data_IF_872474991572
#
_entry.id   IF_872474991572
#
_cell.length_a   1.000
_cell.length_b   1.000
_cell.length_c   1.000
_cell.angle_alpha   90.00
_cell.angle_beta   90.00
_cell.angle_gamma   90.00
#
_symmetry.space_group_name_H-M   'P 1'
#
loop_
_entity.id
_entity.type
_entity.pdbx_description
1 polymer ?
#
# COMPACT_ATOMS: atom_id res chain seq x y z
N UNK A 1 -7.84 -5.88 35.34
CA UNK A 1 -9.17 -6.03 35.09
C UNK A 1 -9.50 -5.26 33.81
N UNK A 2 -10.17 -5.59 33.01
CA UNK A 2 -10.28 -5.02 31.50
C UNK A 2 -9.41 -4.20 30.15
N UNK A 3 -8.33 -4.84 30.23
CA UNK A 3 -7.50 -4.03 28.65
C UNK A 3 -6.74 -5.10 28.00
N UNK A 4 -7.93 -6.48 28.14
CA UNK A 4 -7.89 -7.45 26.97
C UNK A 4 -8.87 -7.13 26.32
N UNK A 5 -10.23 -6.72 25.96
CA UNK A 5 -11.51 -6.94 25.07
C UNK A 5 -11.54 -6.02 23.66
N UNK A 6 -10.83 -4.82 24.01
CA UNK A 6 -10.48 -3.55 22.71
C UNK A 6 -10.16 -4.21 21.55
N UNK A 7 -9.19 -5.09 21.47
CA UNK A 7 -8.17 -5.61 20.74
C UNK A 7 -8.26 -6.67 19.44
N UNK A 8 -9.66 -7.10 20.50
CA UNK A 8 -10.35 -8.08 19.07
C UNK A 8 -10.75 -7.89 18.10
N UNK A 9 -12.04 -6.34 17.97
CA UNK A 9 -12.86 -6.08 17.50
C UNK A 9 -11.94 -5.27 15.93
N UNK A 10 -12.48 -6.16 14.87
CA UNK A 10 -11.98 -5.49 13.74
C UNK A 10 -12.46 -4.53 13.73
N UNK A 11 -14.04 -4.06 13.37
CA UNK A 11 -14.84 -2.97 13.15
C UNK A 11 -14.78 -2.14 14.63
N UNK A 12 -13.99 -1.41 15.28
CA UNK A 12 -14.78 -1.11 16.97
C UNK A 12 -16.25 -0.27 16.61
N UNK A 13 -15.58 0.92 16.12
CA UNK A 13 -16.47 1.74 15.67
C UNK A 13 -17.90 1.41 15.44
N UNK A 14 -17.87 0.51 14.51
CA UNK A 14 -19.56 0.24 14.25
C UNK A 14 -19.87 -1.22 14.92
N UNK A 15 -19.58 -0.99 16.10
CA UNK A 15 -20.44 -1.61 17.48
C UNK A 15 -21.13 -1.17 17.74
N UNK A 16 -22.74 -1.84 17.72
CA UNK A 16 -24.00 -0.97 18.37
C UNK A 16 -24.11 -0.37 19.47
N UNK A 17 -23.22 -1.01 20.24
CA UNK A 17 -23.36 -0.15 21.77
C UNK A 17 -22.37 1.18 21.80
N UNK A 18 -21.12 1.03 21.07
CA UNK A 18 -21.02 2.95 20.85
C UNK A 18 -21.50 3.80 19.89
N UNK A 19 -22.87 2.68 19.30
CA UNK A 19 -23.16 4.32 18.70
C UNK A 19 -24.33 4.35 19.73
N UNK A 20 -24.64 3.46 20.28
CA UNK A 20 -25.85 3.71 21.36
C UNK A 20 -25.89 4.63 22.47
N UNK A 21 -24.30 5.06 23.13
CA UNK A 21 -23.74 5.77 24.25
C UNK A 21 -22.96 7.25 23.50
N UNK A 22 -23.26 7.42 22.31
CA UNK A 22 -22.52 8.75 21.95
C UNK A 22 -22.68 9.66 20.74
N UNK A 23 -22.67 10.71 20.46
CA UNK A 23 -22.90 11.45 19.75
C UNK A 23 -23.06 11.09 17.50
N UNK A 24 -23.99 11.18 17.44
CA UNK A 24 -23.92 10.22 16.00
C UNK A 24 -23.04 11.11 15.17
N UNK A 25 -21.82 10.44 14.59
CA UNK A 25 -21.43 11.25 13.65
C UNK A 25 -21.92 11.67 12.28
N UNK A 26 -22.48 12.83 11.72
CA UNK A 26 -23.76 12.33 10.59
C UNK A 26 -22.72 12.10 9.13
N UNK A 27 -21.49 12.38 9.26
CA UNK A 27 -20.43 12.58 8.10
C UNK A 27 -18.95 11.87 8.56
N UNK A 28 -19.60 10.28 9.06
CA UNK A 28 -18.66 9.61 9.43
C UNK A 28 -18.14 8.83 7.96
N UNK A 29 -18.47 8.56 6.91
CA UNK A 29 -17.92 8.23 5.69
C UNK A 29 -18.69 9.16 4.93
N UNK A 30 -17.91 9.83 3.93
CA UNK A 30 -18.16 10.62 2.54
C UNK A 30 -17.27 9.97 1.60
N UNK A 31 -17.98 9.52 0.59
CA UNK A 31 -17.52 9.11 -0.85
C UNK A 31 -18.45 9.86 -1.94
N UNK A 32 -17.29 11.07 -3.02
CA UNK A 32 -17.98 12.09 -3.87
C UNK A 32 -18.94 13.06 -2.70
N UNK A 33 -20.34 12.75 -3.63
CA UNK A 33 -21.07 13.38 -3.02
C UNK A 33 -21.96 12.89 -1.57
N UNK A 34 -21.94 11.31 -1.61
CA UNK A 34 -22.22 10.77 -0.85
C UNK A 34 -21.97 10.62 0.30
N UNK A 35 -22.94 10.92 1.61
CA UNK A 35 -22.40 11.08 2.68
C UNK A 35 -23.59 9.75 3.54
N UNK A 36 -22.83 9.40 4.33
CA UNK A 36 -23.14 8.18 5.80
C UNK A 36 -22.76 8.63 6.62
N UNK A 37 -23.80 8.67 8.35
CA UNK A 37 -23.40 8.67 9.28
C UNK A 37 -23.12 7.66 10.10
N UNK A 38 -22.65 7.37 11.13
CA UNK A 38 -22.20 5.96 11.88
C UNK A 38 -23.20 5.59 12.30
N UNK A 39 -24.37 5.65 12.55
CA UNK A 39 -25.81 5.25 12.47
C UNK A 39 -26.00 4.28 11.28
N UNK A 40 -26.28 5.11 10.33
CA UNK A 40 -26.79 4.67 9.10
C UNK A 40 -25.32 3.59 8.31
N UNK A 41 -24.32 3.57 8.54
CA UNK A 41 -23.02 2.30 8.40
C UNK A 41 -23.45 1.46 9.39
N UNK A 42 -23.72 1.18 10.95
CA UNK A 42 -23.99 0.50 11.61
C UNK A 42 -25.17 -0.43 10.95
N UNK A 43 -26.50 0.47 10.67
CA UNK A 43 -27.81 -0.01 10.36
C UNK A 43 -27.35 -0.63 9.04
N UNK A 44 -26.81 -0.13 8.42
CA UNK A 44 -26.81 -0.46 6.66
C UNK A 44 -25.58 -1.83 6.68
N UNK A 45 -24.67 -1.89 7.29
CA UNK A 45 -23.68 -2.78 7.19
C UNK A 45 -24.05 -4.28 7.94
N UNK A 46 -25.26 -4.02 8.96
CA UNK A 46 -25.54 -5.10 9.72
C UNK A 46 -26.55 -5.95 8.98
N UNK A 47 -27.39 -4.81 8.20
CA UNK A 47 -28.27 -5.12 7.28
C UNK A 47 -28.18 -6.37 5.96
N UNK A 48 -26.77 -5.86 5.60
CA UNK A 48 -26.03 -6.83 5.03
C UNK A 48 -25.69 -8.10 5.77
N UNK A 49 -24.93 -7.56 6.86
CA UNK A 49 -24.42 -8.78 7.38
C UNK A 49 -25.30 -10.03 7.53
N UNK A 50 -26.63 -9.67 7.80
CA UNK A 50 -28.12 -10.34 7.66
C UNK A 50 -28.27 -11.56 6.62
N UNK A 51 -27.46 -10.65 5.30
CA UNK A 51 -28.33 -11.50 4.03
C UNK A 51 -26.82 -12.47 3.62
N UNK A 52 -25.56 -12.29 3.98
CA UNK A 52 -24.63 -12.66 3.57
C UNK A 52 -23.67 -13.66 4.36
N UNK A 53 -24.50 -14.26 5.99
CA UNK A 53 -24.10 -14.69 6.79
C UNK A 53 -24.30 -16.21 7.05
N UNK A 54 -24.62 -16.72 5.62
CA UNK A 54 -24.68 -17.62 5.18
C UNK A 54 -23.17 -18.55 4.32
N UNK A 55 -23.06 -17.20 3.30
CA UNK A 55 -21.51 -17.40 2.85
C UNK A 55 -20.41 -17.74 3.66
N UNK A 56 -19.71 -18.87 2.99
CA UNK A 56 -18.18 -18.83 3.35
C UNK A 56 -17.05 -17.70 3.05
N UNK A 57 -17.47 -17.15 1.90
CA UNK A 57 -16.59 -15.88 1.31
C UNK A 57 -17.54 -15.35 0.23
N UNK A 58 -17.56 -13.72 0.07
CA UNK A 58 -18.05 -13.26 -0.85
C UNK A 58 -17.28 -11.95 -2.09
N UNK A 59 -17.46 -11.90 -3.26
CA UNK A 59 -16.23 -11.29 -3.87
C UNK A 59 -17.35 -9.71 -4.11
N UNK A 60 -16.33 -8.97 -3.79
CA UNK A 60 -17.10 -7.13 -3.74
C UNK A 60 -16.17 -6.57 -4.91
N UNK A 61 -17.09 -6.04 -5.51
CA UNK A 61 -16.43 -4.87 -6.88
C UNK A 61 -16.07 -3.72 -5.91
N UNK A 62 -15.01 -3.59 -6.03
CA UNK A 62 -13.94 -2.54 -5.17
C UNK A 62 -14.00 -1.05 -5.64
N UNK A 63 -15.48 -1.13 -6.55
CA UNK A 63 -15.34 0.77 -6.96
C UNK A 63 -15.69 1.54 -5.32
N UNK A 64 -15.09 3.00 -5.26
CA UNK A 64 -15.24 3.67 -4.48
C UNK A 64 -16.65 4.27 -4.34
N UNK A 65 -18.02 3.58 -4.00
CA UNK A 65 -19.04 3.75 -3.95
C UNK A 65 -19.50 3.53 -2.35
N UNK A 66 -20.26 4.17 -1.87
CA UNK A 66 -21.12 3.61 -0.29
C UNK A 66 -21.68 2.37 -0.61
N UNK A 67 -22.03 1.85 -1.70
CA UNK A 67 -22.45 0.47 -1.71
C UNK A 67 -21.47 -0.55 -1.30
N UNK A 68 -20.35 -0.47 -1.81
CA UNK A 68 -18.46 -0.74 -1.94
C UNK A 68 -18.35 -1.04 0.01
N UNK A 69 -18.60 0.30 0.42
CA UNK A 69 -18.20 0.46 1.86
C UNK A 69 -19.10 -0.79 2.76
N UNK A 70 -20.43 -0.74 2.47
CA UNK A 70 -21.61 -1.49 3.30
C UNK A 70 -21.39 -2.73 3.17
N UNK A 71 -20.80 -2.98 1.64
CA UNK A 71 -20.83 -4.62 1.59
C UNK A 71 -19.24 -5.25 2.17
N UNK A 72 -18.26 -4.42 2.48
CA UNK A 72 -17.24 -4.70 2.89
C UNK A 72 -17.59 -4.88 4.44
N UNK A 73 -18.22 -3.66 4.76
CA UNK A 73 -18.59 -3.95 6.37
C UNK A 73 -19.38 -4.58 6.70
N UNK A 74 -20.08 -5.28 6.14
CA UNK A 74 -21.27 -5.81 6.33
C UNK A 74 -21.08 -7.46 6.30
N UNK A 75 -20.01 -7.55 5.17
CA UNK A 75 -19.32 -8.91 5.31
C UNK A 75 -18.27 -9.34 6.33
N UNK A 76 -17.67 -8.14 6.75
CA UNK A 76 -16.65 -8.95 8.11
C UNK A 76 -17.46 -8.61 9.40
N UNK A 77 -18.65 -7.55 9.91
CA UNK A 77 -19.78 -8.02 10.39
C UNK A 77 -20.04 -9.75 10.61
N UNK A 78 -20.51 -10.26 9.79
CA UNK A 78 -20.90 -11.20 9.21
C UNK A 78 -19.78 -12.32 9.92
N UNK A 79 -18.71 -12.06 10.21
CA UNK A 79 -17.51 -12.89 9.97
C UNK A 79 -16.95 -13.30 8.58
N UNK A 80 -17.52 -12.99 7.38
CA UNK A 80 -17.70 -13.35 6.08
C UNK A 80 -16.66 -12.71 5.47
N UNK A 81 -15.54 -13.63 4.88
CA UNK A 81 -14.19 -13.50 4.45
C UNK A 81 -14.49 -12.43 2.70
N UNK A 82 -13.81 -11.29 2.53
CA UNK A 82 -14.02 -10.49 1.42
C UNK A 82 -13.10 -10.54 0.62
N UNK A 83 -13.08 -10.81 -0.76
CA UNK A 83 -12.36 -10.69 -2.07
C UNK A 83 -12.75 -9.25 -2.76
N UNK A 84 -11.69 -8.40 -2.86
CA UNK A 84 -12.32 -7.42 -3.19
C UNK A 84 -11.52 -7.42 -4.87
N UNK A 85 -12.06 -7.07 -5.67
CA UNK A 85 -11.82 -7.44 -7.34
C UNK A 85 -11.99 -6.13 -7.66
N UNK A 86 -11.20 -5.80 -8.39
CA UNK A 86 -10.86 -4.48 -9.56
C UNK A 86 -11.36 -4.50 -10.38
N UNK A 87 -12.23 -3.05 -10.68
CA UNK A 87 -13.12 -3.08 -11.33
C UNK A 87 -12.54 -2.72 -13.24
N UNK A 88 -11.12 -2.76 -13.32
CA UNK A 88 -10.93 -2.65 -14.37
C UNK A 88 -10.10 -4.09 -15.00
N UNK A 89 -9.79 -5.05 -13.71
CA UNK A 89 -9.62 -5.84 -14.17
C UNK A 89 -10.12 -6.88 -15.50
N UNK A 90 -9.13 -7.29 -16.33
CA UNK A 90 -9.44 -8.26 -17.14
C UNK A 90 -10.36 -9.22 -17.05
N UNK A 91 -11.38 -9.92 -17.71
CA UNK A 91 -12.16 -11.08 -17.49
C UNK A 91 -11.57 -12.40 -17.14
N UNK A 92 -10.05 -12.73 -17.82
CA UNK A 92 -9.48 -14.05 -17.67
C UNK A 92 -9.11 -13.57 -15.73
N UNK A 93 -8.36 -12.68 -15.78
CA UNK A 93 -7.93 -12.21 -14.66
C UNK A 93 -9.12 -12.09 -13.29
N UNK A 94 -10.05 -11.94 -13.55
CA UNK A 94 -11.17 -11.86 -12.64
C UNK A 94 -11.68 -13.12 -12.57
N UNK A 95 -12.12 -14.19 -13.72
CA UNK A 95 -12.18 -15.39 -13.45
C UNK A 95 -11.40 -16.11 -12.59
N UNK A 96 -10.36 -15.75 -13.01
CA UNK A 96 -9.33 -16.67 -11.82
C UNK A 96 -8.84 -16.61 -10.49
N UNK A 97 -9.93 -15.06 -10.31
CA UNK A 97 -9.80 -14.21 -9.11
C UNK A 97 -10.91 -15.19 -7.92
N UNK A 98 -11.31 -14.78 -8.64
CA UNK A 98 -13.37 -15.53 -8.50
C UNK A 98 -13.26 -17.06 -7.91
N UNK A 99 -12.83 -17.81 -9.13
CA UNK A 99 -12.66 -19.79 -9.48
C UNK A 99 -11.54 -19.72 -8.03
N UNK A 100 -10.37 -19.31 -8.30
CA UNK A 100 -9.42 -19.58 -6.98
C UNK A 100 -9.38 -19.57 -5.49
N UNK A 101 -10.55 -18.14 -5.36
CA UNK A 101 -11.30 -17.91 -4.48
C UNK A 101 -12.39 -18.46 -3.53
N UNK A 102 -12.57 -18.86 -4.54
CA UNK A 102 -14.05 -19.86 -4.43
C UNK A 102 -14.95 -18.81 -4.01
N UNK A 103 -15.43 -17.80 -4.08
CA UNK A 103 -16.25 -16.56 -3.89
C UNK A 103 -17.54 -17.60 -3.75
N UNK A 104 -18.55 -17.18 -3.11
CA UNK A 104 -20.19 -18.02 -3.64
C UNK A 104 -20.88 -16.95 -4.06
N UNK A 105 -20.44 -15.67 -3.93
CA UNK A 105 -21.75 -14.57 -4.16
C UNK A 105 -20.73 -13.40 -4.81
N UNK A 106 -21.56 -12.19 -6.05
CA UNK A 106 -21.13 -10.62 -6.10
C UNK A 106 -21.81 -10.56 -5.08
N UNK A 107 -21.29 -9.60 -3.82
CA UNK A 107 -21.91 -8.44 -3.10
C UNK A 107 -21.93 -6.98 -3.17
N UNK A 108 -23.04 -6.57 -3.10
CA UNK A 108 -22.91 -4.89 -3.90
C UNK A 108 -22.81 -5.11 -5.10
N UNK A 109 -22.37 -4.57 -5.93
CA UNK A 109 -22.33 -4.41 -7.34
C UNK A 109 -21.59 -5.38 -8.18
N UNK A 110 -21.98 -5.79 -9.15
CA UNK A 110 -21.54 -7.14 -10.15
C UNK A 110 -21.42 -6.87 -11.44
N UNK A 111 -20.12 -6.77 -11.85
CA UNK A 111 -19.98 -6.52 -13.67
C UNK A 111 -20.87 -7.46 -14.22
N UNK A 112 -21.28 -6.56 -15.35
CA UNK A 112 -22.14 -7.09 -16.41
C UNK A 112 -21.42 -8.10 -17.49
N UNK A 113 -22.05 -9.50 -17.28
CA UNK A 113 -21.78 -10.41 -18.41
C UNK A 113 -20.64 -11.36 -18.41
N UNK A 114 -20.20 -11.36 -17.00
CA UNK A 114 -19.29 -12.02 -16.57
C UNK A 114 -19.10 -13.44 -15.86
N UNK A 115 -20.10 -13.55 -15.47
CA UNK A 115 -19.95 -14.98 -14.83
C UNK A 115 -21.39 -14.97 -13.81
N UNK A 116 -21.57 -16.57 -14.00
CA UNK A 116 -22.90 -17.18 -13.25
C UNK A 116 -23.45 -16.80 -11.88
N UNK A 117 -22.67 -16.06 -11.20
CA UNK A 117 -22.67 -16.34 -9.43
C UNK A 117 -23.36 -15.67 -9.12
N UNK A 118 -24.27 -15.84 -7.85
CA UNK A 118 -25.33 -15.05 -7.52
C UNK A 118 -24.85 -13.52 -7.14
N UNK A 119 -25.94 -12.93 -7.03
CA UNK A 119 -25.85 -11.42 -6.87
C UNK A 119 -26.78 -11.19 -5.20
N UNK A 120 -26.11 -10.71 -4.32
CA UNK A 120 -27.00 -10.13 -3.59
C UNK A 120 -26.88 -8.36 -3.40
N UNK A 121 -27.32 -7.61 -3.65
CA UNK A 121 -28.03 -6.25 -3.69
C UNK A 121 -27.39 -6.07 -2.48
N UNK A 122 -26.47 -4.72 -2.18
CA UNK A 122 -26.91 -3.51 -0.90
C UNK A 122 -27.57 -2.89 -1.10
N UNK A 123 -28.68 -2.53 0.23
CA UNK A 123 -29.69 -1.89 0.23
C UNK A 123 -29.55 -0.50 0.76
N UNK A 124 -28.76 0.61 0.00
CA UNK A 124 -28.18 1.84 1.33
C UNK A 124 -28.72 2.23 1.91
N UNK A 125 -30.82 1.90 2.63
CA UNK A 125 -31.49 2.31 2.88
C UNK A 125 -31.91 1.14 3.94
N UNK A 126 -31.74 0.48 3.52
CA UNK A 126 -32.09 -0.97 4.92
C UNK A 126 -31.33 -0.96 6.02
N UNK A 127 -32.07 -1.25 7.46
CA UNK A 127 -31.17 -1.47 8.86
C UNK A 127 -31.43 -1.90 9.56
N UNK A 128 -30.87 -2.84 10.12
CA UNK A 128 -30.96 -3.85 10.95
C UNK A 128 -29.83 -3.31 12.41
N UNK A 129 -30.41 -3.65 13.42
CA UNK A 129 -29.93 -3.94 14.69
C UNK A 129 -29.27 -4.79 15.60
N UNK A 130 -28.99 -5.93 14.85
CA UNK A 130 -29.03 -7.23 15.51
C UNK A 130 -27.61 -7.15 15.45
N UNK A 131 -27.37 -8.16 16.82
CA UNK A 131 -25.93 -7.90 17.28
C UNK A 131 -25.30 -9.53 16.66
N UNK A 132 -24.22 -9.37 16.06
CA UNK A 132 -23.45 -10.27 15.52
C UNK A 132 -22.42 -10.60 17.12
N UNK A 133 -21.82 -12.14 16.87
CA UNK A 133 -20.71 -12.23 17.77
C UNK A 133 -19.43 -11.82 17.25
N UNK A 134 -18.73 -11.44 17.84
CA UNK A 134 -17.25 -10.80 17.20
C UNK A 134 -16.59 -11.64 16.64
N UNK A 135 -16.11 -12.08 15.02
CA UNK A 135 -15.76 -13.30 14.83
C UNK A 135 -14.56 -13.87 15.69
N UNK A 136 -13.74 -14.81 15.27
CA UNK A 136 -12.85 -15.12 15.60
C UNK A 136 -11.60 -14.40 15.00
N UNK A 137 -10.23 -13.68 16.11
CA UNK A 137 -8.98 -12.92 15.71
C UNK A 137 -8.38 -13.65 14.77
N UNK A 138 -8.32 -15.13 14.64
CA UNK A 138 -7.71 -15.52 13.30
C UNK A 138 -8.59 -16.04 12.34
N UNK A 139 -9.97 -15.57 12.25
CA UNK A 139 -10.81 -15.90 10.99
C UNK A 139 -10.50 -14.81 9.84
N UNK A 140 -10.32 -15.03 8.23
CA UNK A 140 -10.06 -14.52 7.64
C UNK A 140 -10.40 -13.28 7.09
N UNK A 141 -10.55 -12.52 7.22
CA UNK A 141 -11.09 -11.49 6.82
C UNK A 141 -11.13 -10.72 5.54
N UNK A 142 -9.78 -11.00 4.62
CA UNK A 142 -9.89 -10.77 3.34
C UNK A 142 -8.90 -11.33 2.64
N UNK A 143 -9.14 -11.27 1.02
CA UNK A 143 -8.34 -12.33 0.11
C UNK A 143 -7.73 -11.36 -0.67
N UNK A 144 -6.64 -10.52 -0.66
CA UNK A 144 -6.05 -9.67 -1.38
C UNK A 144 -5.29 -10.36 -2.64
N UNK A 145 -5.83 -10.57 -3.77
CA UNK A 145 -4.82 -10.80 -5.22
C UNK A 145 -3.73 -9.33 -4.96
N UNK A 146 -2.82 -10.66 -5.40
CA UNK A 146 -1.56 -9.32 -5.60
C UNK A 146 -1.01 -10.12 -7.44
N UNK A 147 -0.93 -9.18 -8.51
CA UNK A 147 0.42 -9.92 -9.51
C UNK A 147 1.64 -9.96 -9.08
N UNK A 148 1.38 -11.52 -9.41
CA UNK A 148 3.20 -12.02 -9.25
C UNK A 148 4.12 -11.31 -10.18
N UNK A 149 5.53 -11.40 -10.23
CA UNK A 149 6.04 -11.40 -10.78
C UNK A 149 6.62 -12.64 -12.15
N UNK A 150 5.93 -13.56 -11.60
CA UNK A 150 5.67 -14.72 -12.50
C UNK A 150 4.35 -15.49 -12.36
N UNK A 151 3.80 -15.42 -13.37
CA UNK A 151 2.53 -16.26 -13.32
C UNK A 151 1.22 -15.77 -12.79
N UNK A 152 -0.08 -16.39 -12.84
CA UNK A 152 -0.95 -15.91 -12.40
C UNK A 152 -1.72 -14.99 -11.09
N UNK A 153 -2.11 -14.03 -10.69
CA UNK A 153 -2.20 -13.15 -9.57
C UNK A 153 -1.92 -14.23 -8.23
N UNK A 154 -2.19 -14.18 -6.91
CA UNK A 154 -2.11 -15.28 -5.85
C UNK A 154 -2.69 -14.47 -4.89
N UNK A 155 -3.99 -14.86 -4.28
CA UNK A 155 -4.58 -14.61 -3.25
C UNK A 155 -3.74 -14.45 -1.78
N UNK A 156 -3.58 -13.23 -1.19
CA UNK A 156 -2.83 -13.35 -0.16
C UNK A 156 -4.21 -13.50 1.02
N UNK A 157 -4.16 -14.44 2.20
CA UNK A 157 -5.01 -14.78 3.01
C UNK A 157 -4.86 -13.89 4.43
N UNK A 158 -5.50 -12.98 4.80
CA UNK A 158 -4.98 -12.22 6.15
C UNK A 158 -6.18 -12.02 6.91
N UNK A 159 -5.52 -12.53 8.54
CA UNK A 159 -6.43 -12.88 9.40
C UNK A 159 -6.92 -11.27 9.88
N UNK A 160 -8.20 -11.33 10.64
CA UNK A 160 -8.53 -10.39 10.94
C UNK A 160 -7.89 -9.74 11.94
N UNK A 161 -7.10 -10.61 12.72
CA UNK A 161 -5.74 -10.08 14.04
C UNK A 161 -4.98 -9.46 13.10
N UNK A 162 -4.58 -9.91 12.16
CA UNK A 162 -3.40 -9.03 11.43
C UNK A 162 -3.45 -7.41 11.07
N UNK A 163 -5.28 -7.34 10.12
CA UNK A 163 -5.24 -6.57 9.73
C UNK A 163 -5.63 -5.56 10.90
N UNK A 164 -6.38 -5.46 12.16
CA UNK A 164 -6.32 -4.74 13.28
C UNK A 164 -4.89 -4.57 13.54
N UNK A 165 -4.31 -5.51 14.17
CA UNK A 165 -2.77 -5.20 14.62
C UNK A 165 -2.19 -4.18 13.59
N UNK A 166 -2.18 -4.30 12.78
CA UNK A 166 -1.40 -3.35 11.78
C UNK A 166 -1.95 -2.09 11.67
N UNK A 167 -3.65 -1.78 11.44
CA UNK A 167 -4.18 -0.71 11.87
C UNK A 167 -3.57 -0.06 13.20
N UNK A 168 -3.45 -0.71 14.56
CA UNK A 168 -3.39 -0.53 15.96
C UNK A 168 -1.88 0.27 15.97
N UNK A 169 -0.72 -0.70 15.08
CA UNK A 169 0.30 -0.39 15.27
C UNK A 169 0.67 1.29 14.57
N UNK A 170 0.06 1.28 13.42
CA UNK A 170 0.04 2.28 12.62
C UNK A 170 -0.40 3.95 13.49
N UNK A 171 -1.83 3.47 14.07
CA UNK A 171 -2.40 4.29 15.07
C UNK A 171 -1.63 5.03 15.88
N UNK A 172 -0.83 3.83 16.71
CA UNK A 172 0.24 4.39 17.87
C UNK A 172 1.23 5.63 16.90
N UNK A 173 1.93 4.45 15.97
CA UNK A 173 3.01 5.43 15.19
C UNK A 173 2.63 6.76 14.72
N UNK A 174 1.43 6.84 13.87
CA UNK A 174 1.21 8.34 13.23
C UNK A 174 0.00 9.26 14.49
N UNK A 175 0.16 8.81 15.70
CA UNK A 175 -1.15 9.10 16.71
C UNK A 175 -2.21 9.44 16.43
N UNK A 176 -2.68 8.68 15.64
CA UNK A 176 -4.27 8.57 14.38
C UNK A 176 -5.26 8.71 15.64
N UNK A 177 -6.33 9.30 15.72
CA UNK A 177 -7.62 9.18 16.91
C UNK A 177 -8.55 9.53 15.96
N UNK A 178 -9.78 9.18 17.42
CA UNK A 178 -11.37 9.46 16.13
C UNK A 178 -11.29 11.15 15.44
N UNK A 179 -10.37 12.17 15.95
CA UNK A 179 -10.75 12.95 15.85
C UNK A 179 -10.39 13.53 14.54
N UNK A 180 -9.53 12.24 14.00
CA UNK A 180 -8.75 13.00 12.82
C UNK A 180 -9.89 12.64 11.49
N UNK A 181 -9.65 13.49 10.49
CA UNK A 181 -10.33 13.27 9.49
C UNK A 181 -9.69 12.80 8.17
N UNK A 182 -9.35 11.71 7.63
CA UNK A 182 -8.60 10.55 6.51
C UNK A 182 -9.05 11.01 5.29
N UNK A 183 -8.60 11.71 4.42
CA UNK A 183 -8.28 12.27 3.21
C UNK A 183 -7.85 10.77 2.23
N UNK A 184 -8.48 9.85 1.10
CA UNK A 184 -7.41 9.52 0.02
C UNK A 184 -8.68 9.52 -1.37
N UNK A 185 -7.96 9.23 -2.53
CA UNK A 185 -8.59 8.13 -3.64
C UNK A 185 -7.62 7.22 -4.14
N UNK A 186 -7.37 6.37 -2.90
CA UNK A 186 -6.50 5.13 -3.05
C UNK A 186 -7.91 4.00 -3.64
N UNK A 187 -7.69 3.18 -4.40
CA UNK A 187 -8.32 1.90 -4.62
C UNK A 187 -9.00 1.12 -3.55
N UNK A 188 -9.56 0.74 -3.59
CA UNK A 188 -10.21 -0.01 -2.32
C UNK A 188 -9.99 -1.56 -2.41
N UNK A 189 -9.34 -1.89 -3.34
CA UNK A 189 -8.87 -3.36 -3.53
C UNK A 189 -7.53 -3.60 -3.36
N UNK A 190 -6.37 -2.75 -2.84
CA UNK A 190 -5.33 -2.77 -1.94
C UNK A 190 -5.23 -2.47 -0.66
N UNK A 191 -4.53 -2.73 0.04
CA UNK A 191 -4.33 -2.51 1.43
C UNK A 191 -4.11 -1.18 1.58
N UNK A 192 -3.17 0.06 1.12
CA UNK A 192 -3.20 1.38 0.72
C UNK A 192 -4.78 1.79 1.33
N UNK A 193 -5.52 1.88 0.34
CA UNK A 193 -6.80 2.29 0.43
C UNK A 193 -7.86 1.23 1.39
N UNK A 194 -7.75 0.19 0.97
CA UNK A 194 -8.77 -0.50 1.88
C UNK A 194 -8.26 -0.64 3.08
N UNK A 195 -7.21 -1.50 3.96
CA UNK A 195 -6.81 -1.91 4.74
C UNK A 195 -6.78 -0.67 5.76
N UNK A 196 -5.35 0.53 4.97
CA UNK A 196 -4.98 1.28 5.97
C UNK A 196 -6.17 2.97 5.89
N UNK A 197 -6.73 2.63 4.35
CA UNK A 197 -7.61 3.90 4.89
C UNK A 197 -9.26 3.60 5.10
N UNK A 198 -9.93 2.88 4.41
CA UNK A 198 -11.24 2.67 5.02
C UNK A 198 -11.47 1.81 5.69
N UNK A 199 -10.47 -0.11 6.18
CA UNK A 199 -11.10 -0.85 7.36
C UNK A 199 -9.85 0.30 9.01
N UNK A 200 -8.89 0.94 8.18
CA UNK A 200 -8.40 1.78 9.66
C UNK A 200 -9.34 2.77 9.76
N UNK A 201 -10.06 3.52 8.98
CA UNK A 201 -11.34 4.50 9.48
C UNK A 201 -12.17 3.88 10.48
N UNK A 202 -12.71 2.56 9.52
CA UNK A 202 -13.60 2.14 10.35
C UNK A 202 -13.32 1.45 12.21
N UNK A 203 -11.92 1.01 11.91
CA UNK A 203 -11.45 0.54 13.38
C UNK A 203 -11.19 1.96 14.52
N UNK A 204 -10.54 2.91 13.96
CA UNK A 204 -10.26 3.86 14.81
C UNK A 204 -11.81 4.56 15.05
N UNK A 205 -12.35 4.70 14.09
CA UNK A 205 -13.59 5.39 14.35
C UNK A 205 -13.30 7.05 14.13
N UNK A 206 -12.59 7.59 13.06
CA UNK A 206 -12.64 9.18 12.65
C UNK A 206 -13.30 9.12 11.47
N UNK A 207 -13.85 10.43 10.56
CA UNK A 207 -13.68 10.14 9.44
C UNK A 207 -13.46 10.10 8.27
N UNK A 208 -13.76 9.59 7.69
CA UNK A 208 -13.25 8.92 6.29
C UNK A 208 -14.03 10.12 5.00
N UNK A 209 -12.94 9.91 3.97
CA UNK A 209 -13.44 10.28 2.58
C UNK A 209 -12.42 10.23 1.84
N UNK A 210 -13.32 9.76 0.85
CA UNK A 210 -12.95 9.11 -0.45
C UNK A 210 -13.27 10.28 -1.37
N UNK A 211 -12.18 10.52 -2.35
CA UNK A 211 -12.43 11.41 -3.27
C UNK A 211 -12.51 10.99 -4.55
N UNK A 212 -13.13 9.85 -4.31
CA UNK A 212 -13.44 8.97 -5.89
C UNK A 212 -12.22 8.67 -6.54
N UNK A 213 -11.68 9.62 -7.30
CA UNK A 213 -9.94 9.66 -7.85
C UNK A 213 -8.69 10.71 -7.25
N UNK A 214 -8.27 9.94 -7.06
CA UNK A 214 -6.64 11.05 -6.44
C UNK A 214 -6.27 12.17 -7.27
N UNK A 215 -7.34 13.35 -7.32
CA UNK A 215 -6.84 14.25 -8.13
C UNK A 215 -6.74 15.60 -7.19
N UNK A 216 -5.14 16.03 -7.05
CA UNK A 216 -5.31 17.16 -6.81
C UNK A 216 -6.15 17.89 -5.50
N UNK A 217 -7.11 18.46 -6.67
CA UNK A 217 -7.94 19.88 -6.53
C UNK A 217 -8.85 19.23 -5.22
N UNK A 218 -9.49 17.64 -5.32
CA UNK A 218 -10.11 17.10 -4.64
C UNK A 218 -9.23 16.95 -3.40
N UNK A 219 -8.23 16.75 -3.35
CA UNK A 219 -7.24 16.45 -1.88
C UNK A 219 -7.55 17.84 -1.36
N UNK A 220 -7.29 19.11 -1.94
CA UNK A 220 -7.55 20.57 -1.29
C UNK A 220 -8.57 21.05 -0.91
N UNK A 221 -9.77 20.64 -1.25
CA UNK A 221 -11.39 20.54 -1.30
C UNK A 221 -11.46 19.63 0.23
N UNK A 222 -10.96 18.83 0.53
CA UNK A 222 -11.71 17.82 1.38
C UNK A 222 -11.07 18.39 2.87
N UNK A 223 -10.39 19.00 3.04
CA UNK A 223 -9.79 20.43 4.23
C UNK A 223 -9.21 17.96 5.52
N UNK A 224 -9.04 17.66 5.13
CA UNK A 224 -8.19 16.56 5.96
C UNK A 224 -7.25 16.86 6.60
N UNK A 225 -7.19 16.00 8.33
CA UNK A 225 -6.01 16.27 8.79
C UNK A 225 -4.86 14.73 8.61
N UNK A 226 -5.25 13.92 7.95
CA UNK A 226 -4.54 13.44 7.43
C UNK A 226 -5.16 12.75 6.12
N UNK A 227 -3.86 12.67 5.27
CA UNK A 227 -4.01 12.24 3.95
C UNK A 227 -3.02 11.09 3.34
N UNK A 228 -3.56 10.48 2.76
CA UNK A 228 -2.78 9.39 2.05
C UNK A 228 -2.66 9.18 0.62
N UNK A 229 -1.29 9.29 0.21
CA UNK A 229 -0.95 8.91 -1.50
C UNK A 229 -0.29 8.11 -1.49
N UNK A 230 0.00 8.33 -3.25
CA UNK A 230 0.87 7.04 -3.60
C UNK A 230 1.76 8.56 -4.51
N UNK A 231 3.25 8.46 -4.86
CA UNK A 231 4.14 9.48 -5.29
C UNK A 231 3.30 10.02 -6.41
N UNK A 232 3.01 9.65 -7.80
CA UNK A 232 2.57 10.05 -8.74
C UNK A 232 1.41 11.14 -8.43
N UNK A 233 0.45 10.86 -6.79
CA UNK A 233 -0.26 11.87 -7.07
C UNK A 233 0.59 13.05 -5.92
N UNK A 234 1.52 12.32 -5.21
CA UNK A 234 2.22 13.88 -4.69
C UNK A 234 2.69 14.70 -5.49
N UNK A 235 3.53 14.35 -6.63
CA UNK A 235 4.08 14.57 -7.83
C UNK A 235 3.15 16.09 -8.29
N UNK A 236 1.79 15.71 -8.79
CA UNK A 236 0.93 16.29 -8.96
C UNK A 236 0.67 17.47 -8.18
N UNK A 237 0.18 17.09 -7.06
CA UNK A 237 0.19 17.81 -5.87
C UNK A 237 0.96 19.46 -5.89
N UNK A 238 2.41 18.93 -5.87
CA UNK A 238 3.66 20.03 -5.80
C UNK A 238 3.61 20.98 -6.99
N UNK A 239 3.12 20.05 -8.75
CA UNK A 239 2.96 21.00 -9.46
C UNK A 239 1.89 22.26 -9.23
N UNK A 240 1.10 22.27 -8.96
CA UNK A 240 0.21 23.53 -8.19
C UNK A 240 0.62 23.81 -6.63
N UNK A 241 1.19 25.17 -7.07
CA UNK A 241 1.38 24.99 -4.93
C UNK A 241 0.41 25.67 -4.14
N UNK A 242 -0.49 26.20 -4.88
CA UNK A 242 -2.01 26.82 -4.21
C UNK A 242 -2.92 25.38 -4.13
N UNK A 243 -2.89 24.66 -4.73
CA UNK A 243 -3.13 22.87 -4.62
C UNK A 243 -2.10 22.36 -3.03
N UNK A 244 -1.19 22.50 -3.07
CA UNK A 244 -0.46 21.78 -2.00
C UNK A 244 -0.21 22.74 -0.78
N UNK A 245 -0.33 24.28 -0.80
CA UNK A 245 -0.30 25.15 0.38
C UNK A 245 -1.64 24.54 0.63
N UNK A 246 -3.03 24.55 0.22
CA UNK A 246 -4.31 24.46 0.95
C UNK A 246 -4.42 22.61 1.86
N UNK A 247 -3.20 21.65 1.44
CA UNK A 247 -2.70 20.50 2.92
C UNK A 247 -1.81 21.35 3.85
N UNK A 248 -1.95 22.45 3.88
CA UNK A 248 -0.88 22.68 5.31
C UNK A 248 -1.59 23.27 6.54
N UNK A 249 -2.85 22.75 6.53
CA UNK A 249 -3.47 22.93 7.83
C UNK A 249 -3.45 20.66 8.34
N UNK A 250 -3.19 20.00 7.68
CA UNK A 250 -3.18 18.72 7.82
C UNK A 250 -1.82 18.76 8.49
N UNK A 251 -1.86 17.37 9.53
CA UNK A 251 -0.96 16.91 10.42
C UNK A 251 0.14 16.04 9.90
N UNK A 252 -0.43 14.93 9.05
CA UNK A 252 0.41 13.99 8.56
C UNK A 252 0.17 14.04 6.79
N UNK A 253 1.02 13.37 5.89
CA UNK A 253 1.00 13.49 5.06
C UNK A 253 1.28 12.23 4.49
N UNK A 254 0.69 11.26 4.13
CA UNK A 254 1.53 9.98 4.00
C UNK A 254 1.78 9.60 3.03
N UNK A 255 2.91 8.78 2.25
CA UNK A 255 2.98 8.64 1.05
C UNK A 255 3.78 7.13 1.06
N UNK A 256 3.29 6.07 0.37
CA UNK A 256 3.69 4.53 0.43
C UNK A 256 3.54 4.42 -1.23
N UNK A 257 3.30 2.30 -1.16
CA UNK A 257 3.49 1.85 -2.40
C UNK A 257 4.55 1.87 -3.69
N UNK A 258 5.20 3.00 -3.37
CA UNK A 258 6.60 3.14 -4.44
C UNK A 258 7.85 3.86 -3.38
N UNK A 259 8.62 4.40 -3.63
CA UNK A 259 9.78 5.31 -3.05
C UNK A 259 9.10 7.08 -3.68
N UNK A 260 9.04 7.84 -2.45
CA UNK A 260 8.90 9.28 -3.03
C UNK A 260 9.84 9.96 -3.79
N UNK A 261 9.97 10.94 -4.83
CA UNK A 261 11.26 11.00 -5.05
C UNK A 261 11.39 12.37 -4.03
N UNK A 262 13.04 12.60 -3.90
CA UNK A 262 13.47 13.61 -3.19
C UNK A 262 12.77 14.92 -3.62
N UNK A 263 12.95 15.78 -4.59
CA UNK A 263 12.48 16.68 -4.94
C UNK A 263 10.72 17.02 -4.62
N UNK A 264 9.82 15.71 -5.07
CA UNK A 264 8.80 15.74 -4.37
C UNK A 264 8.47 15.95 -2.71
N UNK A 265 9.30 14.79 -2.05
CA UNK A 265 9.41 15.00 -0.47
C UNK A 265 9.70 16.50 -0.40
N UNK A 266 10.91 17.20 -0.96
CA UNK A 266 11.58 18.64 -0.50
C UNK A 266 10.46 19.89 -0.79
N UNK A 267 9.41 19.66 -2.09
CA UNK A 267 8.27 20.70 -2.21
C UNK A 267 7.28 20.39 -1.63
N UNK A 268 6.93 19.52 -1.06
CA UNK A 268 6.08 19.46 -0.39
C UNK A 268 5.81 19.88 1.21
N UNK A 269 7.17 19.13 1.74
CA UNK A 269 7.65 19.85 3.10
C UNK A 269 7.68 21.29 3.03
N UNK A 270 8.30 22.45 2.14
CA UNK A 270 8.33 23.50 1.60
C UNK A 270 7.06 24.40 1.67
N UNK A 271 6.55 23.43 0.49
CA UNK A 271 4.85 24.10 0.80
C UNK A 271 3.56 23.82 1.62
N UNK A 272 3.73 23.02 2.20
CA UNK A 272 2.96 22.77 3.63
C UNK A 272 3.73 22.65 4.40
N UNK A 273 4.52 23.05 4.93
CA UNK A 273 5.19 22.85 6.24
C UNK A 273 5.15 21.46 6.68
N UNK A 274 5.08 20.42 6.12
CA UNK A 274 4.71 19.22 6.90
C UNK A 274 5.61 18.39 5.61
N UNK A 275 6.80 17.82 6.29
CA UNK A 275 7.59 16.74 5.81
C UNK A 275 6.83 15.29 5.81
N UNK A 276 6.56 14.95 4.43
CA UNK A 276 5.66 13.18 4.36
C UNK A 276 5.74 12.51 5.06
N UNK A 277 5.25 11.81 5.42
CA UNK A 277 5.43 10.46 6.20
C UNK A 277 5.67 9.15 5.33
N UNK A 278 6.95 8.67 4.83
CA UNK A 278 7.06 7.69 4.22
C UNK A 278 6.87 6.04 5.03
N UNK A 279 5.93 5.34 4.36
CA UNK A 279 6.66 4.08 4.77
C UNK A 279 6.28 2.53 3.76
N UNK A 280 6.55 1.83 4.37
CA UNK A 280 7.10 0.27 3.65
C UNK A 280 6.34 -0.50 3.99
N UNK A 281 5.84 -2.17 3.41
CA UNK A 281 5.14 -3.07 3.57
C UNK A 281 4.20 -3.31 2.22
N UNK A 282 4.44 -5.16 2.27
CA UNK A 282 3.58 -5.89 1.36
C UNK A 282 2.21 -6.32 1.67
N UNK A 283 1.34 -6.75 0.54
CA UNK A 283 0.13 -7.18 0.92
C UNK A 283 0.22 -8.38 1.87
N UNK A 284 1.70 -9.17 1.93
CA UNK A 284 1.63 -10.15 2.94
C UNK A 284 2.31 -9.89 4.46
N UNK A 285 2.70 -8.90 4.11
CA UNK A 285 3.21 -8.31 5.85
C UNK A 285 2.42 -7.26 6.24
N UNK A 286 1.39 -6.56 5.67
CA UNK A 286 0.93 -4.83 5.62
C UNK A 286 2.45 -4.26 5.96
N UNK A 287 1.74 -3.41 6.52
CA UNK A 287 3.17 -2.36 7.10
C UNK A 287 3.76 -2.46 7.60
N UNK A 288 5.04 -2.39 7.54
CA UNK A 288 6.20 -3.08 8.66
C UNK A 288 7.18 -1.77 9.38
N UNK A 289 7.28 -0.77 8.25
CA UNK A 289 8.31 -0.01 8.40
C UNK A 289 7.19 1.36 7.98
N UNK A 290 7.28 2.39 9.04
CA UNK A 290 7.18 3.66 8.91
C UNK A 290 7.77 4.65 9.43
N UNK A 291 7.72 5.96 9.02
CA UNK A 291 8.40 7.16 10.03
C UNK A 291 6.92 7.47 10.74
N UNK A 292 7.58 8.62 11.90
CA UNK A 292 6.60 8.38 13.17
C UNK A 292 5.72 10.09 13.30
N UNK A 293 4.61 10.21 13.31
CA UNK A 293 4.05 11.39 13.59
C UNK A 293 5.03 12.29 14.35
N UNK A 294 5.86 12.29 15.36
CA UNK A 294 6.77 12.60 16.14
C UNK A 294 8.02 12.23 15.86
N UNK A 295 8.23 11.36 14.79
CA UNK A 295 10.26 11.14 14.47
C UNK A 295 10.36 11.82 13.52
N UNK A 296 11.84 11.47 13.11
CA UNK A 296 12.50 12.22 11.78
C UNK A 296 12.38 11.79 11.07
N UNK A 297 12.09 12.95 9.99
CA UNK A 297 11.46 12.58 8.73
C UNK A 297 12.29 12.47 7.37
N UNK A 298 13.45 11.59 6.96
CA UNK A 298 14.35 11.75 5.73
C UNK A 298 13.64 11.46 4.54
N UNK A 299 14.15 11.98 3.68
CA UNK A 299 13.71 11.67 1.95
C UNK A 299 14.16 10.88 1.40
N UNK A 300 13.32 9.83 1.73
CA UNK A 300 13.84 8.08 0.87
C UNK A 300 13.80 6.75 1.67
N UNK A 301 13.92 7.39 3.15
CA UNK A 301 13.63 6.39 4.08
C UNK A 301 12.68 6.41 4.83
N UNK A 302 12.15 4.72 4.85
CA UNK A 302 10.56 4.58 5.20
C UNK A 302 10.80 4.62 6.72
N UNK A 303 11.45 4.88 7.59
CA UNK A 303 11.74 4.63 8.67
C UNK A 303 12.43 3.60 9.40
N UNK A 304 11.19 3.59 10.99
CA UNK A 304 11.49 2.80 11.91
C UNK A 304 10.44 1.29 11.41
N UNK A 305 11.37 -0.43 11.93
CA UNK A 305 10.53 -0.79 12.28
C UNK A 305 9.35 -0.89 13.49
N UNK A 306 7.72 -0.80 13.11
CA UNK A 306 6.45 -0.75 13.88
C UNK A 306 6.40 -1.56 15.05
N UNK A 307 5.92 -1.26 16.04
CA UNK A 307 5.72 -2.28 17.27
C UNK A 307 5.69 -3.94 16.80
N UNK A 308 6.50 -4.34 17.76
CA UNK A 308 6.55 -6.59 17.30
C UNK A 308 7.08 -6.96 15.96
N UNK A 309 7.97 -5.83 15.42
CA UNK A 309 8.10 -6.08 14.00
C UNK A 309 9.73 -6.05 14.06
N UNK A 310 10.17 -7.04 13.54
CA UNK A 310 11.61 -7.87 14.01
C UNK A 310 12.09 -7.56 12.28
N UNK A 311 13.09 -6.47 11.85
CA UNK A 311 13.73 -7.02 10.61
C UNK A 311 15.10 -7.15 10.45
N UNK A 312 15.66 -7.82 9.78
CA UNK A 312 17.47 -8.04 9.69
C UNK A 312 17.49 -7.87 8.15
N UNK A 313 18.50 -7.90 7.56
CA UNK A 313 19.43 -7.61 6.27
C UNK A 313 20.79 -8.59 6.27
N UNK A 314 20.32 -9.58 5.42
CA UNK A 314 21.04 -10.81 5.04
C UNK A 314 21.68 -10.47 3.29
N UNK A 315 23.08 -11.08 3.40
CA UNK A 315 23.80 -11.50 2.24
C UNK A 315 23.11 -12.46 1.36
N UNK A 316 24.08 -12.93 0.10
CA UNK A 316 23.46 -13.87 -0.77
C UNK A 316 23.70 -15.53 0.08
N UNK A 317 24.75 -15.02 1.04
CA UNK A 317 24.74 -16.90 1.82
C UNK A 317 24.28 -16.86 3.03
N UNK A 318 23.17 -15.81 3.57
CA UNK A 318 22.31 -15.65 4.16
C UNK A 318 23.17 -15.36 5.84
N UNK A 319 24.26 -14.59 5.76
CA UNK A 319 25.07 -14.27 6.61
C UNK A 319 24.14 -12.33 6.77
N UNK A 320 24.41 -12.14 8.21
CA UNK A 320 24.16 -11.07 8.83
C UNK A 320 24.51 -9.57 8.01
N UNK A 321 23.91 -9.00 7.27
CA UNK A 321 25.09 -7.13 6.88
C UNK A 321 25.02 -6.51 7.82
N UNK A 322 25.55 -5.48 7.65
CA UNK A 322 26.08 -4.42 8.62
C UNK A 322 25.03 -3.25 8.29
N UNK A 323 24.65 -2.48 9.92
CA UNK A 323 23.97 -1.65 10.10
C UNK A 323 23.88 -0.08 9.87
N UNK A 324 24.83 0.30 8.17
CA UNK A 324 25.80 1.19 8.39
C UNK A 324 25.50 2.28 7.60
N UNK A 325 23.90 2.12 6.95
CA UNK A 325 23.47 2.93 5.99
C UNK A 325 24.05 2.61 4.48
N UNK A 326 24.73 2.05 4.22
CA UNK A 326 25.19 1.92 2.99
C UNK A 326 25.41 0.23 2.58
N UNK A 327 25.57 -0.66 3.41
CA UNK A 327 25.73 -1.99 2.91
C UNK A 327 23.98 -2.80 2.71
N UNK A 328 24.01 -3.21 1.31
CA UNK A 328 22.91 -3.41 1.06
C UNK A 328 22.26 -5.24 1.08
N UNK A 329 22.08 -4.80 2.06
CA UNK A 329 21.14 -6.74 2.11
C UNK A 329 19.64 -7.01 1.90
N UNK A 330 19.81 -8.32 1.68
CA UNK A 330 18.25 -8.87 1.44
C UNK A 330 17.22 -8.48 2.50
N UNK A 331 16.11 -7.67 2.33
CA UNK A 331 15.00 -7.18 3.57
C UNK A 331 14.25 -8.65 4.07
N UNK A 332 14.62 -9.40 5.61
CA UNK A 332 13.71 -10.13 5.48
C UNK A 332 12.78 -9.64 7.10
N UNK A 333 11.42 -9.88 7.58
CA UNK A 333 10.29 -8.96 8.64
C UNK A 333 9.92 -10.42 9.39
N UNK A 334 10.39 -10.10 10.60
CA UNK A 334 8.69 -10.87 11.31
C UNK A 334 7.74 -9.91 11.52
N UNK A 335 6.88 -10.04 12.04
CA UNK A 335 5.35 -9.21 12.10
C UNK A 335 4.48 -9.96 12.17
N UNK A 336 3.55 -9.31 13.38
CA UNK A 336 2.55 -9.99 13.87
C UNK A 336 1.16 -9.57 13.26
N UNK A 337 1.29 -8.68 12.21
CA UNK A 337 0.89 -8.70 11.28
C UNK A 337 0.91 -9.14 9.69
N UNK A 338 1.78 -10.67 9.72
CA UNK A 338 2.30 -11.33 8.73
C UNK A 338 1.08 -12.22 8.30
N UNK A 339 0.75 -12.62 6.95
CA UNK A 339 -0.77 -13.05 6.27
C UNK A 339 -0.82 -14.84 6.96
N UNK A 340 -1.52 -15.47 6.55
CA UNK A 340 -1.46 -16.92 7.00
C UNK A 340 -0.99 -17.68 5.94
N UNK A 341 -1.05 -17.05 4.48
CA UNK A 341 -0.38 -17.52 3.42
C UNK A 341 -0.81 -17.42 2.23
N UNK A 342 -0.84 -18.26 1.00
CA UNK A 342 -1.20 -17.52 -0.34
C UNK A 342 -2.30 -18.63 -0.30
N UNK A 343 -3.49 -18.04 -0.83
CA UNK A 343 -4.44 -19.31 -1.01
C UNK A 343 -4.33 -20.23 -1.85
N UNK A 344 -5.17 -21.49 -1.68
CA UNK A 344 -4.20 -22.87 -2.45
C UNK A 344 -2.92 -23.38 -2.36
N UNK A 345 -1.98 -22.58 -2.06
CA UNK A 345 -0.73 -22.46 -2.53
C UNK A 345 0.23 -22.60 -1.16
N UNK A 346 0.35 -24.13 -0.58
CA UNK A 346 1.04 -23.86 0.31
C UNK A 346 2.56 -24.27 0.20
N UNK A 347 2.79 -24.68 -0.74
CA UNK A 347 4.44 -24.40 -1.60
C UNK A 347 5.41 -23.07 -1.50
N UNK A 348 4.66 -22.52 -2.37
CA UNK A 348 4.85 -21.00 -2.37
C UNK A 348 4.73 -20.14 -0.84
N UNK A 349 3.42 -20.72 -0.33
CA UNK A 349 3.82 -19.92 1.25
C UNK A 349 4.79 -20.38 2.04
N UNK A 350 5.00 -21.86 1.63
CA UNK A 350 6.54 -22.23 2.38
C UNK A 350 7.56 -21.69 1.96
N UNK A 351 8.31 -21.54 1.12
CA UNK A 351 9.27 -20.80 0.08
C UNK A 351 9.06 -19.69 0.58
N UNK A 352 7.97 -18.56 0.95
CA UNK A 352 8.21 -17.27 1.30
C UNK A 352 8.98 -17.58 3.11
N UNK A 353 8.82 -17.85 3.81
CA UNK A 353 9.92 -18.02 4.88
C UNK A 353 11.22 -18.64 5.13
N UNK A 354 12.11 -18.54 5.69
CA UNK A 354 13.19 -19.22 5.80
C UNK A 354 13.01 -20.31 7.11
N UNK A 355 13.53 -21.03 7.25
CA UNK A 355 13.91 -22.42 8.01
C UNK A 355 13.93 -21.69 9.82
N UNK A 356 14.09 -20.05 10.22
CA UNK A 356 13.67 -19.54 10.89
C UNK A 356 12.67 -18.68 11.35
N UNK A 357 11.41 -19.08 10.23
CA UNK A 357 10.05 -18.44 10.20
C UNK A 357 10.65 -16.65 10.19
N UNK A 358 11.51 -16.32 9.39
CA UNK A 358 11.88 -14.53 8.75
C UNK A 358 11.00 -15.16 7.63
N UNK A 359 10.31 -13.93 7.01
CA UNK A 359 9.53 -13.46 6.00
C UNK A 359 10.27 -12.96 5.05
N UNK A 360 10.93 -13.54 3.85
CA UNK A 360 11.82 -12.93 2.41
C UNK A 360 10.68 -12.00 2.20
N UNK A 361 11.02 -11.00 2.17
CA UNK A 361 10.04 -9.58 1.48
C UNK A 361 10.00 -9.33 -0.23
N UNK A 362 11.77 -10.07 -0.64
CA UNK A 362 11.99 -10.05 -2.28
C UNK A 362 12.47 -8.59 -2.16
N UNK A 363 13.23 -7.60 -1.53
CA UNK A 363 13.20 -6.56 -1.17
C UNK A 363 14.64 -6.19 -1.20
N UNK A 364 15.38 -5.45 -1.49
CA UNK A 364 17.03 -4.97 -0.78
C UNK A 364 16.99 -4.01 0.03
N UNK A 365 17.44 -3.38 1.11
CA UNK A 365 17.22 -2.47 1.81
C UNK A 365 18.53 -1.87 2.55
N UNK A 366 18.55 -1.10 2.82
CA UNK A 366 20.09 -0.57 3.62
C UNK A 366 19.19 -0.36 5.17
N UNK A 367 19.91 -0.64 6.41
CA UNK A 367 19.51 -0.22 7.76
C UNK A 367 20.85 0.83 8.13
N UNK A 368 20.76 2.09 8.48
CA UNK A 368 21.30 2.82 9.13
C UNK A 368 21.67 2.70 10.45
N UNK A 369 22.48 3.50 11.21
CA UNK A 369 23.09 2.82 12.67
C UNK A 369 22.45 3.46 13.43
N UNK A 370 21.23 4.68 12.92
CA UNK A 370 20.31 4.88 13.73
C UNK A 370 19.00 4.00 13.93
N UNK A 371 19.00 2.41 12.68
CA UNK A 371 17.59 1.49 12.80
C UNK A 371 16.81 2.20 11.24
N UNK A 372 16.85 3.66 11.07
CA UNK A 372 15.98 3.75 9.77
C UNK A 372 16.26 2.97 8.25
N UNK A 373 15.46 2.52 7.95
CA UNK A 373 15.20 1.76 7.01
C UNK A 373 15.48 2.50 5.50
N UNK A 374 16.21 2.39 4.39
CA UNK A 374 16.06 2.76 3.22
C UNK A 374 15.61 1.88 2.21
N UNK A 375 14.61 1.45 1.54
CA UNK A 375 14.38 0.36 0.43
C UNK A 375 14.94 0.66 -0.65
N UNK A 376 15.91 -0.04 -1.47
CA UNK A 376 16.66 0.13 -2.44
C UNK A 376 16.02 -0.13 -3.77
N UNK A 377 15.09 -1.58 -3.68
CA UNK A 377 14.29 -2.07 -4.72
C UNK A 377 14.33 -3.37 -4.64
N UNK A 378 13.54 -4.04 -5.71
CA UNK A 378 13.32 -5.42 -5.89
C UNK A 378 14.50 -6.24 -5.74
N UNK A 379 14.93 -7.46 -5.39
CA UNK A 379 15.96 -8.01 -5.51
C UNK A 379 16.08 -8.60 -6.56
N UNK A 380 15.03 -9.13 -7.38
CA UNK A 380 15.15 -9.61 -9.04
C UNK A 380 14.81 -8.94 -9.96
N UNK A 381 14.76 -7.67 -9.85
CA UNK A 381 14.72 -6.06 -10.76
C UNK A 381 15.44 -5.04 -10.99
N UNK A 382 15.83 -4.43 -9.38
CA UNK A 382 16.54 -3.06 -9.07
C UNK A 382 17.52 -3.33 -8.46
N UNK A 383 18.16 -4.60 -8.12
CA UNK A 383 19.18 -4.90 -7.61
C UNK A 383 20.31 -5.33 -8.82
N UNK A 384 21.37 -4.40 -8.97
CA UNK A 384 22.43 -4.63 -9.74
C UNK A 384 23.14 -5.44 -9.25
N UNK A 385 23.92 -6.47 -9.70
CA UNK A 385 25.27 -7.15 -9.41
C UNK A 385 26.43 -6.46 -10.64
N UNK A 386 26.92 -6.01 -10.08
CA UNK A 386 28.20 -5.02 -10.65
C UNK A 386 29.25 -4.74 -10.65
N UNK A 387 30.75 -5.09 -10.97
CA UNK A 387 31.63 -5.35 -10.28
C UNK A 387 32.11 -5.71 -8.55
N UNK A 388 30.81 -6.74 -8.16
CA UNK A 388 31.35 -7.46 -7.07
C UNK A 388 30.57 -6.55 -6.06
N UNK A 389 29.58 -5.10 -6.29
CA UNK A 389 28.81 -4.44 -5.41
C UNK A 389 27.50 -4.65 -5.91
N UNK A 390 26.49 -4.87 -4.70
CA UNK A 390 24.91 -4.47 -5.12
C UNK A 390 24.71 -3.04 -5.07
N UNK A 391 24.25 -2.57 -6.17
CA UNK A 391 23.48 -1.46 -6.91
C UNK A 391 22.04 -1.25 -6.72
N UNK A 392 21.22 -0.80 -5.72
CA UNK A 392 20.24 -0.38 -6.23
C UNK A 392 19.94 0.79 -7.46
N UNK A 393 18.81 -0.01 -8.36
CA UNK A 393 18.52 0.67 -9.57
C UNK A 393 17.90 2.38 -9.14
N UNK A 394 16.95 2.31 -8.04
CA UNK A 394 16.10 3.33 -7.51
C UNK A 394 16.83 4.18 -6.77
N UNK A 395 18.37 4.56 -6.20
CA UNK A 395 18.80 5.47 -5.82
C UNK A 395 19.17 6.17 -7.00
N UNK A 396 19.58 5.32 -8.41
CA UNK A 396 20.26 6.50 -8.89
C UNK A 396 18.91 6.96 -10.07
N UNK A 397 18.34 6.35 -10.38
CA UNK A 397 16.43 6.80 -10.46
C UNK A 397 16.97 8.55 -9.90
N UNK A 398 16.43 7.96 -8.75
CA UNK A 398 16.45 9.11 -7.59
C UNK A 398 17.16 10.24 -8.18
N UNK A 399 18.50 10.23 -8.46
CA UNK A 399 19.69 11.07 -8.75
C UNK A 399 19.19 11.77 -10.12
N UNK A 400 18.71 10.96 -11.02
CA UNK A 400 18.33 11.10 -12.12
C UNK A 400 17.29 12.30 -12.08
N UNK A 401 16.13 11.85 -11.70
CA UNK A 401 15.04 12.95 -11.44
C UNK A 401 15.35 14.11 -10.87
N UNK A 402 16.40 14.17 -10.34
CA UNK A 402 16.73 15.50 -9.80
C UNK A 402 17.46 16.54 -10.84
N UNK A 403 18.21 15.99 -12.32
CA UNK A 403 18.04 16.93 -13.15
C UNK A 403 16.75 17.38 -13.62
N UNK A 404 17.34 18.99 -14.00
CA UNK A 404 16.17 19.37 -14.33
C UNK A 404 15.37 19.04 -16.11
N UNK A 405 16.50 18.40 -16.71
CA UNK A 405 15.92 18.16 -17.82
C UNK A 405 15.89 16.63 -17.86
N UNK A 406 15.38 15.90 -16.92
CA UNK A 406 14.43 14.69 -16.54
C UNK A 406 13.18 14.71 -15.95
N UNK A 407 12.47 13.62 -17.17
CA UNK A 407 11.04 14.08 -16.36
C UNK A 407 10.98 12.40 -15.70
N UNK A 408 11.22 11.15 -16.45
CA UNK A 408 11.17 10.33 -15.88
C UNK A 408 12.28 9.24 -16.08
N UNK A 409 12.83 8.17 -15.09
CA UNK A 409 13.97 7.75 -15.31
C UNK A 409 13.79 6.24 -14.84
N UNK A 410 14.39 5.32 -15.83
CA UNK A 410 14.16 3.77 -15.40
C UNK A 410 15.60 3.39 -15.07
N UNK A 411 15.99 2.59 -14.47
CA UNK A 411 17.58 1.87 -14.66
C UNK A 411 17.78 0.74 -14.11
N UNK A 412 18.46 -0.10 -15.24
CA UNK A 412 18.18 -2.03 -15.07
C UNK A 412 19.86 -2.27 -15.30
N UNK A 413 19.67 -3.48 -14.98
CA UNK A 413 21.07 -4.28 -14.74
C UNK A 413 21.15 -5.02 -16.18
N UNK A 414 21.84 -4.46 -16.94
CA UNK A 414 22.22 -5.65 -18.46
C UNK A 414 23.67 -6.70 -18.08
N UNK A 415 23.47 -7.77 -18.19
CA UNK A 415 24.15 -8.82 -18.47
C UNK A 415 25.99 -8.12 -18.96
N UNK A 416 27.25 -8.24 -18.60
CA UNK A 416 28.34 -7.92 -18.70
C UNK A 416 29.20 -8.89 -18.85
N UNK A 417 30.14 -9.07 -19.50
CA UNK A 417 31.11 -9.65 -19.49
C UNK A 417 32.31 -9.92 -18.31
N UNK A 418 32.47 -8.51 -18.05
CA UNK A 418 33.27 -7.94 -16.77
C UNK A 418 33.12 -7.71 -15.59
N UNK A 419 31.67 -6.81 -15.46
CA UNK A 419 31.20 -6.29 -14.13
C UNK A 419 30.07 -7.56 -14.00
N UNK A 420 30.08 -8.64 -14.75
CA UNK A 420 28.55 -9.45 -14.09
C UNK A 420 27.16 -8.43 -14.70
N UNK A 421 27.23 -7.79 -14.30
CA UNK A 421 26.46 -6.67 -15.17
C UNK A 421 26.66 -4.96 -15.55
N UNK A 422 26.14 -4.38 -16.41
CA UNK A 422 26.65 -2.91 -16.55
C UNK A 422 25.16 -1.86 -16.14
N UNK A 423 25.45 -0.93 -15.48
CA UNK A 423 24.18 -0.09 -15.32
C UNK A 423 23.77 0.67 -16.77
N UNK A 424 22.24 0.38 -16.92
CA UNK A 424 21.62 1.29 -18.13
C UNK A 424 20.67 1.96 -17.57
N UNK A 425 20.60 2.86 -17.84
CA UNK A 425 19.60 4.41 -17.52
C UNK A 425 18.64 4.64 -18.84
N UNK A 426 17.22 4.03 -18.64
CA UNK A 426 16.23 5.13 -19.68
C UNK A 426 15.31 6.27 -19.51
N UNK A 427 15.68 7.02 -20.06
CA UNK A 427 15.46 8.68 -19.51
C UNK A 427 14.42 9.06 -20.79
N UNK A 428 13.24 9.96 -19.80
CA UNK A 428 12.62 10.67 -20.30
C UNK A 428 12.81 12.33 -20.49
N UNK A 429 13.72 12.62 -21.36
CA UNK A 429 13.83 14.15 -21.23
C UNK A 429 14.35 14.71 -22.26
N UNK A 430 15.04 16.03 -22.05
CA UNK A 430 15.84 16.44 -23.24
C UNK A 430 17.35 16.31 -22.95
N UNK A 431 17.60 16.00 -21.61
CA UNK A 431 19.31 16.39 -20.95
C UNK A 431 19.99 15.23 -22.29
N UNK A 432 21.31 15.90 -22.45
CA UNK A 432 22.36 15.20 -23.19
C UNK A 432 22.43 13.88 -22.10
N UNK A 433 22.99 12.50 -22.89
CA UNK A 433 23.73 11.52 -22.08
C UNK A 433 24.51 11.39 -21.06
N UNK A 434 25.12 12.70 -21.50
CA UNK A 434 26.88 12.25 -21.04
C UNK A 434 26.57 13.19 -19.59
N UNK A 435 25.65 14.43 -19.86
CA UNK A 435 25.88 15.56 -18.65
C UNK A 435 25.33 14.69 -17.29
N UNK A 436 24.16 13.31 -17.82
CA UNK A 436 23.34 12.71 -17.17
C UNK A 436 24.74 11.76 -16.53
N UNK A 437 25.11 11.19 -16.97
CA UNK A 437 26.39 10.14 -16.54
C UNK A 437 27.17 11.03 -15.21
N UNK A 438 27.71 11.95 -16.12
CA UNK A 438 28.32 13.09 -15.11
C UNK A 438 27.48 13.70 -13.85
N UNK A 439 26.61 13.89 -14.01
CA UNK A 439 25.77 14.21 -12.94
C UNK A 439 25.21 13.10 -12.25
N UNK A 440 25.07 11.75 -12.30
CA UNK A 440 25.06 10.74 -11.22
C UNK A 440 26.38 10.90 -10.51
N UNK A 441 27.59 10.61 -11.21
CA UNK A 441 28.68 10.76 -10.87
C UNK A 441 29.51 11.30 -10.09
N UNK A 442 28.84 12.86 -9.93
CA UNK A 442 28.96 14.07 -8.84
C UNK A 442 28.31 13.52 -7.64
N UNK A 443 27.51 12.88 -7.36
CA UNK A 443 26.20 13.03 -6.49
C UNK A 443 26.60 11.32 -5.93
N UNK A 444 26.86 10.47 -6.84
CA UNK A 444 27.02 9.00 -6.24
C UNK A 444 28.57 8.12 -6.53
N UNK A 445 29.04 7.38 -5.61
CA UNK A 445 30.14 6.16 -5.64
C UNK A 445 29.92 5.74 -7.35
N UNK A 446 31.27 5.96 -7.52
CA UNK A 446 32.15 5.83 -9.17
C UNK A 446 31.39 4.25 -9.39
N UNK A 447 31.24 3.14 -8.54
CA UNK A 447 30.52 1.95 -9.15
C UNK A 447 29.00 2.16 -9.17
N UNK A 448 28.24 2.77 -8.95
CA UNK A 448 26.92 3.62 -8.81
C UNK A 448 26.57 4.65 -10.44
N UNK A 449 27.74 4.60 -11.14
CA UNK A 449 27.20 5.22 -12.06
C UNK A 449 27.09 4.85 -13.60
N UNK A 450 25.78 4.85 -14.41
CA UNK A 450 25.66 4.20 -15.27
C UNK A 450 26.79 4.30 -15.91
N UNK A 451 26.83 2.91 -17.16
CA UNK A 451 27.81 2.68 -18.12
C UNK A 451 27.21 3.86 -19.24
N UNK A 452 25.99 3.43 -19.23
CA UNK A 452 25.13 3.91 -20.86
C UNK A 452 23.64 4.77 -19.75
N UNK A 453 22.89 5.90 -21.11
CA UNK A 453 22.09 6.68 -20.90
C UNK A 453 21.27 6.39 -22.32
N UNK A 454 20.56 6.11 -22.25
CA UNK A 454 19.46 6.30 -23.28
C UNK A 454 18.14 7.33 -23.20
N UNK A 455 17.77 8.20 -24.20
CA UNK A 455 16.94 9.26 -24.09
C UNK A 455 15.39 8.17 -24.61
N UNK A 456 14.46 8.22 -24.25
CA UNK A 456 13.59 7.77 -25.07
C UNK A 456 12.14 8.64 -24.99
N UNK A 457 11.54 8.03 -25.93
CA UNK A 457 9.86 8.97 -25.48
C UNK A 457 9.28 8.34 -24.67
N UNK A 458 8.99 7.43 -24.01
CA UNK A 458 8.70 6.84 -22.92
C UNK A 458 8.74 5.70 -22.18
N UNK A 459 8.45 5.81 -20.99
CA UNK A 459 8.93 4.27 -19.94
C UNK A 459 7.52 3.44 -20.58
N UNK A 460 7.61 1.90 -20.44
CA UNK A 460 6.68 0.90 -20.72
C UNK A 460 6.23 0.75 -19.25
N UNK A 461 4.83 0.93 -19.27
CA UNK A 461 4.03 0.69 -17.92
C UNK A 461 3.02 -0.42 -18.42
N UNK A 462 2.85 -0.82 -16.97
CA UNK A 462 1.43 -1.87 -17.39
C UNK A 462 -0.28 -0.89 -16.90
N UNK A 463 -1.13 -1.85 -17.34
CA UNK A 463 -2.47 -0.83 -17.03
C UNK A 463 -2.50 -0.11 -15.59
N UNK A 464 -1.91 -0.60 -14.82
CA UNK A 464 -2.08 0.27 -13.48
C UNK A 464 -1.31 1.44 -13.30
N UNK A 465 0.06 1.77 -14.40
CA UNK A 465 0.90 2.64 -14.72
C UNK A 465 2.29 2.41 -13.74
N UNK A 466 2.39 0.59 -13.07
CA UNK A 466 3.64 0.66 -13.03
C UNK A 466 4.40 0.44 -14.25
N UNK A 467 5.81 0.50 -13.64
CA UNK A 467 7.03 0.44 -15.00
C UNK A 467 7.36 -1.22 -15.08
N UNK A 468 7.14 -0.94 -16.02
CA UNK A 468 7.84 -2.67 -16.85
C UNK A 468 9.02 -3.00 -16.90
N UNK A 469 10.08 -2.71 -16.01
CA UNK A 469 11.54 -2.48 -16.35
C UNK A 469 12.55 -3.28 -16.88
N UNK A 470 11.35 -4.96 -17.27
CA UNK A 470 11.97 -6.61 -17.64
C UNK A 470 12.03 -6.25 -19.34
N UNK A 471 10.93 -5.06 -20.01
CA UNK A 471 10.87 -5.02 -21.00
C UNK A 471 11.77 -3.89 -21.54
N UNK A 472 12.49 -2.93 -20.72
CA UNK A 472 13.83 -2.44 -21.20
C UNK A 472 15.02 -3.19 -21.52
N UNK A 473 15.14 -3.94 -20.79
CA UNK A 473 16.42 -4.86 -21.16
C UNK A 473 16.28 -5.43 -22.55
N UNK A 474 15.37 -5.50 -23.30
CA UNK A 474 14.18 -6.27 -24.69
C UNK A 474 14.74 -4.81 -25.37
N UNK A 475 15.07 -3.38 -25.54
CA UNK A 475 15.46 -2.62 -25.93
C UNK A 475 16.86 -2.49 -26.38
N UNK A 476 18.17 -2.90 -25.59
CA UNK A 476 19.21 -2.88 -25.68
C UNK A 476 19.47 -4.21 -27.02
#
# INVERSE_FOLDING_TARGET
>A
MAAGSVAAVLLASLNPAAVAGGVDIGDAVRIGDATLSRSDLVGAATSVAERVAAADRVAVLATPTPVTVLAIAGALIAGVPVVPVPADVGAAERAHMLDDSGAQAWLGEKPQGTDDLPHIPVRLHARSWHRYPEPHPDATALIIYTSGTTGPPKGVVLSRRAVAADIDMLAEAWQWTPDDTLVHGLPLYHVHGLVLGLLGSLRIGNRFVHTGKPKPAEYAAARGSLYFAVPTVWSRVVEDPDVARALSSARLLVSGSAALPVPVFDKLAELTGQPPVERYGASETLITLSTRADGERRPGWVGLPLQGVATRLVDDDGAPCAHDGETVGRLQVQTPTIFDGYLNLPEATAEAFDAEGWYRTGDAAVIGGDGMHRIVGRESVDLIKTGGYRVGAGEIETVLLGHPGVAEAAVVGVPDDDLGQRIVAFVVGDAEPEALINFVAEQLSVHKRPREVRVVNSLPRNAMGKLLKKELVGWL
#
